data_IF_405679039830
#
_entry.id   IF_405679039830
#
_cell.length_a   1.000
_cell.length_b   1.000
_cell.length_c   1.000
_cell.angle_alpha   90.00
_cell.angle_beta   90.00
_cell.angle_gamma   90.00
#
_symmetry.space_group_name_H-M   'P 1'
#
loop_
_entity.id
_entity.type
_entity.pdbx_description
1 polymer ?
#
# COMPACT_ATOMS: atom_id res chain seq x y z
N UNK A 1 -34.83 3.89 -24.88
CA UNK A 1 -34.23 4.82 -23.59
C UNK A 1 -33.64 3.89 -23.10
N UNK A 2 -33.93 3.23 -22.17
CA UNK A 2 -33.86 1.89 -21.24
C UNK A 2 -32.90 1.49 -21.37
N UNK A 3 -32.38 0.77 -22.43
CA UNK A 3 -31.23 -0.62 -22.77
C UNK A 3 -29.78 0.49 -22.66
N UNK A 4 -30.05 1.83 -23.04
CA UNK A 4 -29.46 2.78 -23.86
C UNK A 4 -28.83 3.03 -22.07
N UNK A 5 -29.36 3.77 -21.25
CA UNK A 5 -29.05 4.08 -19.98
C UNK A 5 -28.60 2.87 -18.95
N UNK A 6 -28.99 1.68 -19.50
CA UNK A 6 -28.39 0.51 -18.83
C UNK A 6 -27.00 0.05 -19.19
N UNK A 7 -26.71 0.37 -20.89
CA UNK A 7 -25.57 -0.05 -21.52
C UNK A 7 -24.59 1.15 -20.63
N UNK A 8 -24.89 2.06 -20.21
CA UNK A 8 -24.10 3.52 -20.11
C UNK A 8 -23.70 3.11 -18.37
N UNK A 9 -24.73 2.79 -17.70
CA UNK A 9 -24.14 2.28 -15.83
C UNK A 9 -23.12 1.10 -16.16
N UNK A 10 -23.20 0.38 -17.00
CA UNK A 10 -22.09 -0.79 -17.12
C UNK A 10 -21.16 -0.76 -17.25
N UNK A 11 -21.05 0.49 -18.73
CA UNK A 11 -19.73 0.68 -18.72
C UNK A 11 -18.62 1.89 -17.80
N UNK A 12 -20.33 2.14 -16.93
CA UNK A 12 -19.24 3.23 -15.85
C UNK A 12 -18.98 2.45 -15.00
N UNK A 13 -19.47 1.34 -14.29
CA UNK A 13 -19.23 0.57 -13.31
C UNK A 13 -17.84 -0.60 -13.84
N UNK A 14 -18.01 -0.53 -14.96
CA UNK A 14 -16.85 -1.32 -15.48
C UNK A 14 -15.42 -0.72 -15.68
N UNK A 15 -15.66 0.90 -16.13
CA UNK A 15 -14.51 1.44 -15.73
C UNK A 15 -14.39 1.85 -14.31
N UNK A 16 -14.98 2.09 -13.42
CA UNK A 16 -14.47 2.39 -11.96
C UNK A 16 -13.97 1.08 -11.39
N UNK A 17 -14.27 -0.16 -11.52
CA UNK A 17 -13.47 -1.48 -11.54
C UNK A 17 -12.57 -1.34 -11.90
N UNK A 18 -12.13 -1.12 -13.60
CA UNK A 18 -11.01 -1.06 -13.89
C UNK A 18 -10.06 -0.08 -13.24
N UNK A 19 -10.72 1.34 -12.62
CA UNK A 19 -9.50 2.08 -12.58
C UNK A 19 -9.41 2.23 -10.96
N UNK A 20 -10.20 1.32 -10.05
CA UNK A 20 -9.89 0.73 -8.76
C UNK A 20 -8.81 -0.15 -8.98
N UNK A 21 -8.91 -1.27 -9.63
CA UNK A 21 -7.86 -2.53 -10.05
C UNK A 21 -6.89 -1.43 -10.23
N UNK A 22 -6.77 -1.00 -11.20
CA UNK A 22 -5.29 0.38 -11.89
C UNK A 22 -4.36 0.49 -10.74
N UNK A 23 -5.49 1.64 -9.91
CA UNK A 23 -4.78 2.21 -8.68
C UNK A 23 -3.77 1.48 -7.73
N UNK A 24 -4.90 0.21 -7.53
CA UNK A 24 -5.01 -0.67 -6.38
C UNK A 24 -3.32 -1.39 -6.71
N UNK A 25 -3.23 -2.04 -7.80
CA UNK A 25 -2.18 -2.64 -8.55
C UNK A 25 -0.74 -1.85 -8.93
N UNK A 26 -1.32 -0.58 -9.01
CA UNK A 26 -0.18 0.36 -9.38
C UNK A 26 0.99 0.32 -8.21
N UNK A 27 -0.19 0.79 -7.11
CA UNK A 27 0.63 1.15 -5.73
C UNK A 27 1.43 0.29 -5.19
N UNK A 28 0.42 -1.17 -4.68
CA UNK A 28 0.53 -2.18 -3.52
C UNK A 28 1.53 -3.24 -4.71
N UNK A 29 1.16 -3.76 -5.83
CA UNK A 29 1.54 -4.97 -6.45
C UNK A 29 2.66 -4.38 -7.66
N UNK A 30 2.78 -3.23 -7.79
CA UNK A 30 3.86 -3.07 -8.75
C UNK A 30 5.29 -2.02 -7.93
N UNK A 31 4.89 -0.44 -7.50
CA UNK A 31 5.99 0.29 -7.21
C UNK A 31 6.41 -0.35 -6.05
N UNK A 32 5.41 -0.75 -5.18
CA UNK A 32 6.11 -1.25 -3.61
C UNK A 32 7.14 -2.32 -3.94
N UNK A 33 6.44 -3.57 -4.43
CA UNK A 33 7.33 -4.46 -4.58
C UNK A 33 8.98 -4.28 -5.69
N UNK A 34 8.94 -3.38 -6.64
CA UNK A 34 9.77 -2.84 -6.89
C UNK A 34 10.93 -2.24 -5.89
N UNK A 35 10.52 -1.42 -5.19
CA UNK A 35 11.27 -0.71 -4.20
C UNK A 35 11.75 -2.00 -3.44
N UNK A 36 10.80 -2.83 -2.56
CA UNK A 36 11.35 -3.89 -2.11
C UNK A 36 12.71 -4.34 -2.54
N UNK A 37 12.42 -5.08 -3.85
CA UNK A 37 13.47 -5.75 -4.65
C UNK A 37 14.58 -5.02 -4.57
N UNK A 38 14.87 -3.61 -4.87
CA UNK A 38 16.34 -3.18 -4.88
C UNK A 38 16.47 -3.25 -3.43
N UNK A 39 15.72 -3.07 -2.53
CA UNK A 39 16.17 -2.97 -1.22
C UNK A 39 16.62 -4.57 -0.60
N UNK A 40 16.14 -5.21 -0.97
CA UNK A 40 16.74 -7.23 -1.03
C UNK A 40 17.60 -7.27 -1.62
N UNK A 41 18.30 -6.32 -2.79
CA UNK A 41 19.32 -6.72 -3.56
C UNK A 41 20.51 -5.80 -3.72
N UNK A 42 20.48 -4.13 -2.93
CA UNK A 42 21.54 -3.66 -2.88
C UNK A 42 21.50 -3.03 -1.62
N UNK A 43 20.86 -3.65 -0.56
CA UNK A 43 20.93 -3.29 1.14
C UNK A 43 22.22 -3.79 1.52
N UNK A 44 22.09 -5.13 1.37
CA UNK A 44 22.83 -5.94 1.86
C UNK A 44 24.17 -5.68 0.80
N UNK A 45 24.65 -5.41 0.04
CA UNK A 45 25.87 -5.23 -0.74
C UNK A 45 26.37 -3.71 -0.20
N UNK A 46 25.28 -3.09 -0.11
CA UNK A 46 25.91 -1.44 0.49
C UNK A 46 26.57 -1.45 1.67
N UNK A 47 25.81 -1.86 2.34
CA UNK A 47 25.90 -2.46 4.08
C UNK A 47 27.00 -3.21 4.60
N UNK A 48 27.49 -4.62 3.66
CA UNK A 48 29.06 -5.25 3.43
C UNK A 48 28.54 -6.47 3.93
N UNK A 49 27.18 -6.60 4.13
CA UNK A 49 26.29 -8.05 4.86
C UNK A 49 25.91 -8.95 3.79
N UNK A 50 26.13 -10.41 4.31
CA UNK A 50 25.98 -11.50 3.19
C UNK A 50 24.68 -11.41 2.76
N UNK A 51 23.23 -11.30 3.80
CA UNK A 51 22.31 -11.31 3.65
C UNK A 51 21.48 -10.54 4.34
N UNK A 52 20.11 -10.18 4.35
CA UNK A 52 19.46 -9.97 5.51
C UNK A 52 19.32 -10.51 6.39
N UNK A 53 18.55 -10.23 7.56
CA UNK A 53 19.54 -10.54 9.32
C UNK A 53 18.24 -11.84 9.20
N UNK A 54 17.17 -11.57 9.19
CA UNK A 54 16.26 -12.97 8.92
C UNK A 54 15.43 -13.51 7.40
N UNK A 55 16.29 -14.11 6.97
CA UNK A 55 16.30 -15.00 5.34
C UNK A 55 15.34 -15.73 5.38
N UNK A 56 14.91 -15.97 6.26
CA UNK A 56 13.35 -17.28 6.36
C UNK A 56 12.14 -16.17 6.63
N UNK A 57 12.20 -15.14 6.99
CA UNK A 57 11.14 -14.18 7.29
C UNK A 57 11.02 -12.91 6.04
N UNK A 58 12.30 -13.14 5.00
CA UNK A 58 11.80 -12.84 3.96
C UNK A 58 11.20 -13.47 2.68
N UNK A 59 11.85 -14.70 2.99
CA UNK A 59 11.09 -15.73 2.00
C UNK A 59 9.46 -16.01 2.41
N UNK A 60 9.17 -15.97 3.62
CA UNK A 60 7.59 -15.89 4.05
C UNK A 60 7.44 -14.51 3.41
N UNK A 61 7.27 -13.32 3.79
CA UNK A 61 6.75 -12.23 3.07
C UNK A 61 6.83 -12.28 1.91
N UNK A 62 7.55 -12.83 1.13
CA UNK A 62 7.77 -12.73 -0.70
C UNK A 62 6.52 -13.91 -0.54
N UNK A 63 6.43 -14.97 0.13
CA UNK A 63 5.15 -16.05 -0.21
C UNK A 63 4.04 -15.35 -0.41
N UNK A 64 3.54 -14.66 1.27
CA UNK A 64 2.47 -13.89 1.71
C UNK A 64 2.36 -13.25 0.76
N UNK A 65 2.89 -12.05 0.04
CA UNK A 65 3.02 -11.35 -0.98
C UNK A 65 2.49 -11.61 -2.23
N UNK A 66 2.76 -12.81 -2.80
CA UNK A 66 2.58 -13.32 -3.75
C UNK A 66 0.34 -13.93 -3.43
N UNK A 67 0.70 -14.65 -2.53
CA UNK A 67 -0.90 -14.96 -2.25
C UNK A 67 -1.78 -13.89 -1.96
N UNK A 68 -1.28 -12.87 -1.40
CA UNK A 68 -2.12 -11.42 -0.93
C UNK A 68 -2.48 -11.06 -2.55
N UNK A 69 -1.98 -10.77 -3.39
CA UNK A 69 -1.70 -10.74 -4.78
C UNK A 69 -2.83 -11.13 -5.49
N UNK A 70 -2.45 -13.11 -5.69
CA UNK A 70 -3.16 -13.80 -6.14
C UNK A 70 -4.72 -13.70 -5.69
N UNK A 71 -5.09 -13.48 -4.34
CA UNK A 71 -6.03 -13.54 -3.51
C UNK A 71 -6.54 -11.87 -4.05
N UNK A 72 -6.06 -11.11 -4.00
CA UNK A 72 -6.75 -9.90 -4.81
C UNK A 72 -7.38 -10.10 -6.28
N UNK A 73 -6.49 -10.33 -7.13
CA UNK A 73 -6.74 -10.78 -8.14
C UNK A 73 -7.83 -11.57 -8.47
N UNK A 74 -8.24 -12.98 -7.47
CA UNK A 74 -9.22 -13.51 -7.77
C UNK A 74 -10.40 -12.94 -7.92
N UNK A 75 -10.82 -11.56 -7.17
CA UNK A 75 -11.90 -10.81 -7.42
C UNK A 75 -12.58 -11.00 -8.74
N UNK A 76 -11.73 -11.31 -9.65
CA UNK A 76 -12.05 -10.93 -11.47
C UNK A 76 -13.02 -12.45 -11.34
N UNK A 77 -12.71 -13.25 -10.79
CA UNK A 77 -13.24 -14.79 -11.18
C UNK A 77 -14.57 -15.07 -9.99
N UNK A 78 -14.53 -14.66 -8.88
CA UNK A 78 -15.03 -15.57 -7.99
C UNK A 78 -15.78 -14.06 -7.26
N UNK A 79 -15.60 -12.06 -7.14
CA UNK A 79 -16.18 -11.47 -7.17
C UNK A 79 -17.16 -11.17 -7.26
N UNK A 80 -18.45 -10.71 -6.71
CA UNK A 80 -19.36 -10.36 -7.21
C UNK A 80 -20.08 -8.55 -6.55
N UNK A 81 -20.76 -7.79 -7.51
CA UNK A 81 -21.01 -6.74 -7.52
C UNK A 81 -21.81 -6.44 -6.64
N UNK A 82 -22.71 -7.47 -6.37
CA UNK A 82 -24.48 -7.28 -5.67
C UNK A 82 -24.76 -5.87 -6.10
N UNK A 83 -26.10 -6.07 -6.29
CA UNK A 83 -26.84 -4.82 -6.41
C UNK A 83 -27.11 -3.87 -4.85
N UNK A 84 -27.07 -2.16 -5.11
CA UNK A 84 -27.47 -1.52 -4.06
C UNK A 84 -28.90 -1.67 -3.82
N UNK A 85 -29.50 -1.53 -3.00
CA UNK A 85 -31.13 -1.30 -2.40
C UNK A 85 -31.86 -0.58 -3.46
N UNK A 86 -32.29 -1.18 -4.27
CA UNK A 86 -33.43 -0.49 -5.64
C UNK A 86 -32.34 -0.05 -6.84
N UNK A 87 -31.41 -0.98 -7.02
CA UNK A 87 -30.31 -0.59 -7.75
C UNK A 87 -30.70 -2.35 -9.17
N UNK A 88 -30.96 -1.71 -10.53
CA UNK A 88 -30.92 -3.14 -11.02
C UNK A 88 -29.87 -4.50 -11.04
N UNK A 89 -29.92 -5.59 -11.20
CA UNK A 89 -29.38 -6.39 -10.71
C UNK A 89 -27.68 -6.47 -11.56
N UNK A 90 -26.71 -6.69 -11.69
CA UNK A 90 -25.97 -6.78 -12.55
C UNK A 90 -25.73 -8.52 -12.91
N UNK A 91 -26.92 -9.03 -13.34
CA UNK A 91 -27.26 -9.96 -14.34
C UNK A 91 -26.63 -10.68 -15.62
N UNK A 92 -26.17 -9.87 -16.05
CA UNK A 92 -25.13 -9.45 -17.14
C UNK A 92 -24.05 -9.22 -17.28
N UNK A 93 -23.38 -9.51 -16.38
CA UNK A 93 -21.68 -9.39 -16.25
C UNK A 93 -21.13 -10.81 -16.96
N UNK A 94 -21.55 -11.26 -17.68
CA UNK A 94 -21.02 -12.70 -17.94
C UNK A 94 -19.44 -12.72 -17.44
N UNK A 95 -19.54 -14.19 -17.31
CA UNK A 95 -18.39 -15.15 -16.85
C UNK A 95 -17.20 -14.98 -16.22
N UNK A 96 -17.06 -13.76 -16.16
CA UNK A 96 -15.85 -12.58 -15.32
C UNK A 96 -16.60 -12.38 -13.82
N UNK A 97 -16.25 -12.70 -12.82
CA UNK A 97 -16.38 -12.14 -11.81
C UNK A 97 -16.42 -10.46 -11.78
N UNK A 98 -17.13 -9.57 -10.50
CA UNK A 98 -16.85 -8.10 -10.55
C UNK A 98 -15.56 -7.95 -9.50
N UNK A 99 -14.95 -6.91 -10.28
CA UNK A 99 -13.87 -5.96 -9.17
C UNK A 99 -14.26 -5.38 -8.49
N UNK A 100 -13.82 -4.65 -7.32
CA UNK A 100 -14.19 -3.70 -6.71
C UNK A 100 -14.26 -2.36 -7.24
N UNK A 101 -15.07 -1.41 -6.86
CA UNK A 101 -15.28 0.25 -7.95
C UNK A 101 -15.31 1.27 -6.67
N UNK A 102 -14.79 1.16 -5.49
CA UNK A 102 -14.58 2.51 -4.73
C UNK A 102 -13.20 2.69 -4.58
N UNK A 103 -12.94 2.83 -5.51
CA UNK A 103 -11.23 3.49 -6.02
C UNK A 103 -10.61 2.89 -4.95
N UNK A 104 -8.91 2.96 -4.88
CA UNK A 104 -8.43 2.45 -4.74
C UNK A 104 -7.85 2.91 -2.65
N UNK A 105 -8.71 4.01 -2.82
CA UNK A 105 -8.87 4.72 -1.07
C UNK A 105 -9.79 3.81 -0.50
N UNK A 106 -10.87 3.09 -1.23
CA UNK A 106 -12.20 2.61 -1.17
C UNK A 106 -12.66 3.50 0.10
N UNK A 107 -13.51 4.33 -0.37
CA UNK A 107 -13.90 5.47 0.54
C UNK A 107 -15.24 5.51 1.08
N UNK A 108 -15.81 5.44 2.61
CA UNK A 108 -17.11 4.73 2.73
C UNK A 108 -18.12 5.97 2.99
N UNK A 109 -19.06 6.07 3.02
CA UNK A 109 -19.99 4.88 2.60
C UNK A 109 -20.06 3.96 1.70
N UNK A 110 -19.54 4.65 0.32
CA UNK A 110 -19.53 3.55 -0.98
C UNK A 110 -18.63 2.32 -0.98
N UNK A 111 -17.80 1.97 -0.10
CA UNK A 111 -17.42 0.73 0.08
C UNK A 111 -17.94 0.01 1.00
N UNK A 112 -19.17 0.24 1.84
CA UNK A 112 -19.79 -0.11 2.60
C UNK A 112 -21.00 -1.39 1.87
N UNK A 113 -21.34 -1.78 2.88
CA UNK A 113 -22.56 -2.95 1.89
C UNK A 113 -23.73 -2.00 1.75
N UNK A 114 -24.36 -1.00 1.55
CA UNK A 114 -25.51 0.01 1.44
C UNK A 114 -25.08 0.31 -0.06
N UNK A 115 -23.48 0.38 -0.72
CA UNK A 115 -23.42 0.96 -1.47
C UNK A 115 -22.62 0.06 -2.47
N UNK A 116 -22.55 -0.62 -1.72
CA UNK A 116 -21.18 -2.60 -2.69
C UNK A 116 -21.53 -3.37 -2.16
N UNK A 117 -22.53 -3.84 -2.66
CA UNK A 117 -23.06 -5.12 -1.23
C UNK A 117 -22.27 -6.24 -1.55
N UNK A 118 -21.61 -6.13 -2.67
CA UNK A 118 -20.90 -7.71 -3.34
C UNK A 118 -19.76 -7.88 -2.38
N UNK A 119 -19.34 -9.13 -2.51
CA UNK A 119 -18.04 -9.49 -2.06
C UNK A 119 -17.08 -8.72 -2.87
N UNK A 120 -16.78 -8.13 -3.98
CA UNK A 120 -15.71 -7.79 -4.49
C UNK A 120 -14.87 -7.12 -3.57
N UNK A 121 -15.35 -5.80 -2.79
CA UNK A 121 -15.13 -4.79 -1.83
C UNK A 121 -14.17 -5.97 -0.52
N UNK A 122 -14.28 -6.74 -0.51
CA UNK A 122 -14.07 -8.19 0.30
C UNK A 122 -12.63 -8.55 0.00
N UNK A 123 -12.89 -8.59 -1.12
CA UNK A 123 -11.10 -9.50 -1.74
C UNK A 123 -10.51 -8.52 -1.66
N UNK A 124 -10.84 -6.56 -2.01
CA UNK A 124 -10.56 -5.70 -1.90
C UNK A 124 -9.51 -5.34 -0.50
N UNK A 125 -10.19 -5.67 0.40
CA UNK A 125 -10.33 -5.03 1.71
C UNK A 125 -9.27 -6.25 2.55
N UNK A 126 -9.36 -7.25 2.46
CA UNK A 126 -8.76 -8.43 2.92
C UNK A 126 -7.44 -8.54 2.34
N UNK A 127 -7.14 -8.65 0.96
CA UNK A 127 -6.05 -9.22 0.47
C UNK A 127 -5.55 -7.61 0.56
N UNK A 128 -5.43 -6.38 0.58
CA UNK A 128 -4.81 -5.76 1.43
C UNK A 128 -4.15 -5.94 2.56
N UNK A 129 -5.46 -6.18 3.01
CA UNK A 129 -4.49 -6.71 5.19
C UNK A 129 -3.42 -8.13 4.51
N UNK A 130 -3.46 -8.39 3.94
CA UNK A 130 -2.92 -10.04 3.67
C UNK A 130 -1.16 -9.24 3.04
N UNK A 131 -1.14 -8.42 2.42
CA UNK A 131 -0.02 -7.65 1.73
C UNK A 131 0.24 -6.49 2.29
N UNK A 132 -0.23 -6.26 3.31
CA UNK A 132 -0.24 -4.97 4.20
C UNK A 132 1.03 -6.33 5.58
N UNK A 133 0.87 -7.19 5.91
CA UNK A 133 1.57 -8.22 6.92
C UNK A 133 2.53 -8.56 6.22
N UNK A 134 2.93 -8.89 4.88
CA UNK A 134 4.24 -8.75 3.88
C UNK A 134 5.32 -7.58 4.15
N UNK A 135 4.67 -6.88 3.64
CA UNK A 135 5.19 -5.41 3.86
C UNK A 135 5.96 -5.23 5.26
N UNK A 136 4.99 -5.74 6.39
CA UNK A 136 5.95 -5.41 7.87
C UNK A 136 6.55 -5.97 8.33
N UNK A 137 6.51 -7.47 7.37
CA UNK A 137 7.61 -8.41 8.04
C UNK A 137 8.82 -7.91 7.34
N UNK A 138 8.80 -7.36 6.35
CA UNK A 138 9.64 -7.05 5.22
C UNK A 138 10.18 -5.70 6.11
N UNK A 139 9.53 -4.81 6.72
CA UNK A 139 10.10 -3.28 7.25
C UNK A 139 11.04 -4.24 8.01
N UNK A 140 10.14 -4.95 9.05
CA UNK A 140 11.08 -5.29 10.43
C UNK A 140 12.71 -5.99 10.20
N UNK A 141 12.12 -6.72 8.93
CA UNK A 141 14.00 -7.17 8.56
C UNK A 141 14.85 -6.42 8.07
N UNK A 142 14.04 -5.72 7.13
CA UNK A 142 15.60 -4.43 6.32
C UNK A 142 15.79 -3.63 8.30
N UNK A 143 15.05 -2.91 8.28
CA UNK A 143 15.17 -2.18 10.06
C UNK A 143 16.38 -2.73 10.83
N UNK A 144 16.29 -4.32 11.13
CA UNK A 144 17.00 -5.19 11.73
C UNK A 144 18.36 -5.40 10.99
N UNK A 145 18.21 -5.36 9.61
CA UNK A 145 19.47 -5.73 8.78
C UNK A 145 20.13 -4.71 8.82
N UNK A 146 19.86 -2.84 8.88
CA UNK A 146 20.27 -1.98 8.94
C UNK A 146 21.20 -2.17 10.27
N UNK A 147 20.37 -2.33 11.09
CA UNK A 147 20.98 -1.30 12.79
C UNK A 147 21.94 -2.66 12.64
N UNK A 148 22.05 -3.89 12.76
CA UNK A 148 22.70 -5.26 13.28
C UNK A 148 24.20 -5.52 12.48
N UNK A 149 23.78 -5.51 10.90
CA UNK A 149 24.78 -6.31 10.37
C UNK A 149 25.28 -5.27 9.30
N UNK A 150 25.72 -3.99 9.88
CA UNK A 150 26.87 -2.98 9.04
C UNK A 150 28.10 -3.89 9.07
N UNK A 151 28.65 -3.84 8.21
CA UNK A 151 30.37 -3.61 8.63
C UNK A 151 30.87 -3.03 9.11
N UNK A 152 31.98 -3.39 10.38
CA UNK A 152 33.03 -2.89 11.16
C UNK A 152 33.16 -1.71 10.71
N UNK A 153 33.14 -0.33 11.32
CA UNK A 153 33.73 1.04 10.91
C UNK A 153 32.58 1.78 10.26
N UNK A 154 31.50 1.27 9.57
CA UNK A 154 30.39 2.02 9.04
C UNK A 154 29.52 2.82 10.12
N UNK A 155 29.55 3.61 10.23
CA UNK A 155 28.67 4.97 11.40
C UNK A 155 27.38 5.04 11.18
N UNK A 156 26.17 5.49 10.56
CA UNK A 156 25.17 6.33 10.32
C UNK A 156 25.62 7.05 9.23
N UNK A 157 26.26 7.94 9.72
CA UNK A 157 26.56 8.76 8.94
C UNK A 157 27.65 8.65 7.78
N UNK A 158 27.96 7.43 7.76
CA UNK A 158 28.75 6.96 6.75
C UNK A 158 27.94 5.99 6.10
N UNK A 159 26.68 6.04 6.02
CA UNK A 159 25.49 4.75 5.22
C UNK A 159 25.68 5.43 3.63
N UNK A 160 25.62 4.71 2.54
CA UNK A 160 25.16 5.38 1.52
C UNK A 160 23.84 5.97 1.51
N UNK A 161 23.62 7.19 0.88
CA UNK A 161 22.06 7.51 0.93
C UNK A 161 20.92 6.82 0.66
N UNK A 162 21.03 5.50 -0.45
CA UNK A 162 19.89 4.91 -0.99
C UNK A 162 19.43 3.84 0.64
N UNK A 163 20.32 3.42 1.19
CA UNK A 163 20.56 3.00 2.19
C UNK A 163 19.78 3.65 3.81
N UNK A 164 20.55 4.62 3.94
CA UNK A 164 19.48 5.76 4.79
C UNK A 164 17.66 5.70 3.76
N UNK A 165 17.55 5.89 2.90
CA UNK A 165 16.16 5.94 2.01
C UNK A 165 15.25 4.54 2.92
N UNK A 166 16.21 3.63 2.66
CA UNK A 166 15.13 2.27 3.01
C UNK A 166 15.11 2.14 4.51
N UNK A 167 16.03 3.14 5.27
CA UNK A 167 16.03 2.95 6.54
C UNK A 167 14.56 3.75 6.75
N UNK A 168 14.06 4.95 6.36
CA UNK A 168 13.18 5.57 6.49
C UNK A 168 12.13 4.95 6.07
N UNK A 169 12.44 4.70 5.01
CA UNK A 169 11.62 3.89 4.62
C UNK A 169 10.15 2.88 5.10
N UNK A 170 11.33 1.78 5.61
CA UNK A 170 10.82 0.91 6.77
C UNK A 170 10.37 1.25 8.39
N UNK A 171 11.09 2.40 8.92
CA UNK A 171 10.21 2.90 9.80
C UNK A 171 8.50 3.25 9.64
N UNK A 172 8.59 4.09 8.00
CA UNK A 172 7.30 4.76 7.66
C UNK A 172 6.34 3.11 7.95
N UNK A 173 6.84 2.30 6.89
CA UNK A 173 6.40 1.55 6.97
C UNK A 173 5.76 0.49 8.56
N UNK A 174 6.78 0.58 9.25
CA UNK A 174 6.37 0.12 10.31
C UNK A 174 5.36 0.41 11.49
N UNK A 175 5.30 1.95 11.24
CA UNK A 175 4.53 2.62 11.85
C UNK A 175 3.03 3.29 11.23
N UNK A 176 2.70 3.02 9.86
CA UNK A 176 1.75 3.45 9.02
C UNK A 176 0.87 2.14 8.96
N UNK A 177 1.50 1.22 7.99
CA UNK A 177 0.54 -0.22 8.15
C UNK A 177 -0.27 -0.71 9.47
N UNK A 178 0.11 -0.69 10.83
CA UNK A 178 -0.56 -1.02 11.76
C UNK A 178 -2.09 -0.38 11.73
N UNK A 179 -1.74 0.97 11.60
CA UNK A 179 -2.98 1.62 11.37
C UNK A 179 -4.41 1.91 10.61
N UNK A 180 -3.70 1.25 9.09
CA UNK A 180 -4.58 1.06 8.11
C UNK A 180 -4.88 -0.32 7.70
N UNK A 181 -4.38 -1.55 8.87
CA UNK A 181 -4.87 -2.47 9.15
C UNK A 181 -6.08 -2.22 9.38
N UNK A 182 -5.99 -1.66 10.74
CA UNK A 182 -6.84 -1.50 11.73
C UNK A 182 -8.32 -0.92 11.14
N UNK A 183 -8.05 0.05 10.15
CA UNK A 183 -9.31 0.67 9.26
C UNK A 183 -9.75 -0.55 8.66
N UNK A 184 -8.84 -1.72 7.78
CA UNK A 184 -9.49 -2.20 6.89
C UNK A 184 -10.01 -3.50 7.66
N UNK A 185 -9.80 -3.75 8.87
CA UNK A 185 -10.09 -4.51 10.14
C UNK A 185 -11.97 -3.99 10.39
N UNK A 186 -11.99 -2.73 10.38
CA UNK A 186 -13.25 -1.81 10.75
C UNK A 186 -14.00 -2.60 9.78
N UNK A 187 -13.45 -1.66 8.24
CA UNK A 187 -14.62 -2.37 7.23
C UNK A 187 -14.88 -3.16 6.53
N UNK A 188 -13.91 -4.79 7.54
CA UNK A 188 -14.31 -5.85 7.22
C UNK A 188 -15.30 -6.45 8.56
N UNK A 189 -15.45 -5.70 9.44
CA UNK A 189 -16.19 -6.15 10.52
C UNK A 189 -17.58 -5.48 9.88
N UNK A 190 -17.62 -4.15 9.42
CA UNK A 190 -18.96 -3.34 9.01
C UNK A 190 -19.59 -4.18 7.99
N UNK A 191 -18.77 -5.19 7.16
CA UNK A 191 -19.47 -5.59 5.88
C UNK A 191 -19.83 -7.13 6.02
N UNK A 192 -19.07 -7.56 7.32
CA UNK A 192 -19.70 -9.18 7.13
C UNK A 192 -20.27 -9.26 8.79
N UNK A 193 -19.95 -8.68 9.77
CA UNK A 193 -20.85 -8.75 11.22
C UNK A 193 -22.11 -7.77 11.25
N UNK A 194 -22.16 -6.64 10.24
CA UNK A 194 -23.19 -5.67 10.57
C UNK A 194 -22.93 -4.60 11.43
N UNK A 195 -21.48 -4.34 11.68
CA UNK A 195 -21.17 -3.02 12.67
C UNK A 195 -21.23 -1.82 12.16
N UNK A 196 -21.25 -0.24 12.51
CA UNK A 196 -21.45 0.54 12.37
C UNK A 196 -20.74 1.33 12.79
N UNK A 197 -19.06 1.03 12.44
CA UNK A 197 -18.07 2.05 12.56
C UNK A 197 -18.23 3.33 11.93
N UNK A 198 -18.70 3.16 10.53
CA UNK A 198 -18.92 4.17 9.33
C UNK A 198 -20.32 4.25 8.79
N UNK A 199 -20.94 3.92 9.66
CA UNK A 199 -22.12 4.40 9.05
C UNK A 199 -23.01 5.75 10.10
N UNK A 200 -22.88 6.61 9.40
CA UNK A 200 -24.21 7.27 10.59
C UNK A 200 -25.00 7.11 10.47
N UNK A 201 -25.69 6.59 10.51
CA UNK A 201 -27.34 5.90 10.76
C UNK A 201 -27.04 4.49 12.32
N UNK A 202 -26.12 4.43 12.44
CA UNK A 202 -25.75 3.64 13.44
C UNK A 202 -24.84 4.32 14.70
N UNK A 203 -24.73 5.32 14.58
CA UNK A 203 -23.65 6.42 15.38
C UNK A 203 -22.32 6.30 14.81
N UNK A 204 -21.82 6.02 13.78
CA UNK A 204 -20.52 5.70 13.02
C UNK A 204 -20.14 6.82 12.45
N UNK A 205 -18.99 7.21 11.96
CA UNK A 205 -18.65 8.65 11.08
C UNK A 205 -17.72 8.18 9.50
N UNK A 206 -17.91 8.33 8.79
CA UNK A 206 -17.47 8.10 7.00
C UNK A 206 -15.99 9.28 7.31
N UNK A 207 -15.92 9.63 8.45
CA UNK A 207 -14.62 10.62 8.39
C UNK A 207 -13.57 9.36 8.77
N UNK A 208 -14.09 9.01 10.12
CA UNK A 208 -13.36 8.16 10.83
C UNK A 208 -12.17 7.54 9.68
N UNK A 209 -12.71 7.01 8.62
CA UNK A 209 -12.05 5.83 7.04
C UNK A 209 -11.11 7.19 6.86
N UNK A 210 -11.41 8.36 6.47
CA UNK A 210 -10.90 9.39 5.56
C UNK A 210 -9.63 8.93 6.49
N UNK A 211 -9.82 9.69 7.74
CA UNK A 211 -8.82 10.02 8.72
C UNK A 211 -7.72 8.96 9.10
N UNK A 212 -8.16 7.54 9.05
CA UNK A 212 -7.48 6.18 9.34
C UNK A 212 -6.50 5.90 8.01
N UNK A 213 -7.32 6.43 6.84
CA UNK A 213 -6.56 5.67 5.69
C UNK A 213 -5.53 6.99 5.33
N UNK A 214 -5.95 8.10 5.01
CA UNK A 214 -4.77 8.95 4.69
C UNK A 214 -3.70 9.29 6.31
N UNK A 215 -4.02 8.99 7.37
CA UNK A 215 -2.91 8.89 7.90
C UNK A 215 -1.68 7.61 8.01
N UNK A 216 -2.05 6.28 7.06
CA UNK A 216 -1.04 5.54 6.04
C UNK A 216 -0.93 6.38 4.91
N UNK A 217 -2.08 6.68 4.06
CA UNK A 217 -1.88 6.99 2.29
C UNK A 217 -1.08 8.11 2.41
N UNK A 218 -1.14 9.03 3.11
CA UNK A 218 0.44 10.57 3.06
C UNK A 218 2.06 9.49 3.12
N UNK A 219 1.78 8.86 4.49
CA UNK A 219 3.13 8.36 4.79
C UNK A 219 3.75 7.07 3.28
N UNK A 220 2.74 6.89 2.86
CA UNK A 220 2.62 5.94 1.36
C UNK A 220 2.88 6.44 0.10
N UNK A 221 2.61 7.97 0.27
CA UNK A 221 3.61 8.10 -1.35
C UNK A 221 4.86 8.44 -0.97
N UNK A 222 5.36 8.54 0.11
CA UNK A 222 6.49 8.89 0.57
C UNK A 222 7.74 7.75 0.49
N UNK A 223 6.53 6.33 1.30
CA UNK A 223 6.89 5.07 0.80
C UNK A 223 7.61 4.87 -0.66
N UNK A 224 6.71 4.98 -1.61
CA UNK A 224 7.10 4.96 -2.96
C UNK A 224 8.14 6.09 -3.41
N UNK A 225 8.31 7.01 -3.16
CA UNK A 225 9.26 8.17 -3.78
C UNK A 225 10.55 7.97 -3.23
N UNK A 226 10.75 8.08 -1.94
CA UNK A 226 12.21 8.03 -1.43
C UNK A 226 13.31 6.95 -1.77
N UNK A 227 12.54 5.53 -1.80
CA UNK A 227 13.94 5.18 -2.86
C UNK A 227 14.17 5.42 -4.24
N UNK A 228 13.41 6.12 -5.06
CA UNK A 228 13.75 6.70 -6.03
C UNK A 228 14.80 7.67 -5.86
N UNK A 229 14.48 8.75 -4.48
CA UNK A 229 15.39 9.39 -4.65
C UNK A 229 17.03 8.75 -4.05
N UNK A 230 16.87 8.37 -3.58
CA UNK A 230 17.99 7.26 -2.99
C UNK A 230 18.97 6.56 -4.10
N UNK A 231 18.29 6.33 -5.39
CA UNK A 231 18.55 5.64 -6.03
C UNK A 231 19.67 7.01 -7.14
N UNK A 232 18.03 7.72 -7.54
CA UNK A 232 19.30 8.75 -8.44
C UNK A 232 20.08 9.92 -7.64
N UNK A 233 20.03 9.98 -6.01
CA UNK A 233 21.29 10.51 -5.65
C UNK A 233 22.60 9.97 -5.63
N UNK A 234 22.35 8.84 -6.01
CA UNK A 234 23.71 7.80 -5.95
C UNK A 234 24.34 7.70 -7.43
N UNK A 235 23.09 7.10 -8.03
CA UNK A 235 23.57 7.31 -9.82
C UNK A 235 23.92 8.70 -10.35
N UNK A 236 23.57 9.86 -9.99
CA UNK A 236 23.86 11.24 -10.84
C UNK A 236 25.79 11.66 -10.15
N UNK A 237 25.87 11.88 -8.69
CA UNK A 237 27.24 11.85 -8.27
C UNK A 237 28.47 10.62 -9.53
N UNK A 238 27.77 9.41 -9.37
CA UNK A 238 29.28 8.78 -10.15
C UNK A 238 29.03 9.04 -11.26
N UNK A 239 27.81 8.91 -12.59
CA UNK A 239 27.76 9.46 -14.01
C UNK A 239 28.66 10.13 -13.90
N UNK A 240 28.41 11.37 -13.11
CA UNK A 240 29.08 12.79 -13.33
C UNK A 240 30.18 13.21 -12.67
N UNK A 241 30.58 11.96 -12.59
CA UNK A 241 32.20 12.03 -11.48
C UNK A 241 32.54 13.04 -10.76
N UNK A 242 31.43 13.27 -9.73
CA UNK A 242 31.35 14.78 -8.89
C UNK A 242 30.65 14.15 -7.76
N UNK A 243 31.72 14.66 -6.24
CA UNK A 243 30.90 14.08 -5.26
C UNK A 243 29.72 14.73 -4.66
N UNK A 244 28.54 13.89 -4.26
CA UNK A 244 27.50 14.17 -3.91
C UNK A 244 27.90 15.81 -2.65
N UNK A 245 27.06 16.95 -3.41
CA UNK A 245 27.11 18.01 -2.22
C UNK A 245 25.53 17.85 -1.42
N UNK A 246 26.45 18.14 -0.09
CA UNK A 246 25.45 18.25 0.78
C UNK A 246 25.20 16.74 1.68
N UNK A 247 25.73 15.58 1.59
CA UNK A 247 25.46 14.42 2.08
C UNK A 247 24.62 14.71 3.50
N UNK A 248 25.38 15.50 4.51
CA UNK A 248 24.37 15.68 5.72
C UNK A 248 23.36 16.13 5.51
N UNK A 249 22.83 16.93 5.02
CA UNK A 249 21.50 17.80 4.88
C UNK A 249 20.91 17.09 3.80
N UNK A 250 21.12 16.36 3.27
CA UNK A 250 20.25 15.03 2.12
C UNK A 250 19.68 14.50 3.67
N UNK A 251 20.71 13.73 3.71
CA UNK A 251 20.08 12.70 4.96
C UNK A 251 19.63 13.22 6.29
N UNK A 252 19.21 14.19 6.84
CA UNK A 252 18.95 14.81 7.33
C UNK A 252 17.54 15.22 6.84
N UNK A 253 17.19 16.09 6.52
CA UNK A 253 15.80 16.09 5.24
C UNK A 253 14.92 15.24 4.75
N UNK A 254 15.40 14.15 4.47
CA UNK A 254 14.46 13.27 4.58
C UNK A 254 14.09 12.43 5.58
N UNK A 255 15.18 12.75 6.69
CA UNK A 255 14.55 11.82 7.74
C UNK A 255 13.51 12.91 8.75
N UNK A 256 13.38 14.36 8.26
CA UNK A 256 12.69 15.35 8.68
C UNK A 256 11.47 15.78 8.19
N UNK A 257 11.24 15.62 7.32
CA UNK A 257 10.52 15.67 6.09
C UNK A 257 9.18 15.67 6.60
N UNK A 258 9.03 14.62 7.74
CA UNK A 258 7.55 14.24 8.23
C UNK A 258 7.47 15.15 9.14
N UNK A 259 8.34 15.99 9.78
CA UNK A 259 8.19 16.28 11.37
C UNK A 259 7.61 17.90 10.94
N UNK A 260 7.24 18.89 9.92
CA UNK A 260 7.16 19.91 9.76
C UNK A 260 5.49 19.58 8.64
N UNK A 261 5.26 18.91 8.27
CA UNK A 261 3.64 18.75 7.59
C UNK A 261 2.58 18.56 8.69
N UNK A 262 3.15 17.91 9.85
CA UNK A 262 2.53 17.64 11.30
C UNK A 262 2.30 19.12 11.97
N UNK A 263 3.03 20.30 11.54
CA UNK A 263 3.25 21.44 12.60
C UNK A 263 1.82 22.18 11.75
N UNK A 264 0.99 22.08 10.54
CA UNK A 264 0.30 22.90 10.01
C UNK A 264 -1.03 22.77 9.75
N UNK A 265 -1.94 21.88 10.77
CA UNK A 265 -2.91 21.46 10.73
C UNK A 265 -3.45 21.38 11.97
#
# INVERSE_FOLDING_TARGET
>A
QLHRRQRQMCIRDRYNAMFTMHGTTMIFLAIMPISAAFFNYLLPLQIGARDVAFPRLNALSFWIFIFGGAFLYSTFIFGTAGAPEGGYLAEEVGWLGSAPNGGWFGYQPNAGMKYSPGTAMDYWAIGLQILGIASLISAFNFITTIINMRTEGMRFMRMPVFTWMTFAVSFLLAFSLPIIAIALFYVTFDRKFGTTFFLTEGGGDPILWQHLFWLFGHPEVYILILPAFGIVSEVLPTFSRKPLFGYAAIAVSYTHLRAHETSTY
#
